data_IF_891329809908
#
_entry.id   IF_891329809908
#
_cell.length_a   1.000
_cell.length_b   1.000
_cell.length_c   1.000
_cell.angle_alpha   90.00
_cell.angle_beta   90.00
_cell.angle_gamma   90.00
#
_symmetry.space_group_name_H-M   'P 1'
#
loop_
_entity.id
_entity.type
_entity.pdbx_description
1 polymer ?
#
# COMPACT_ATOMS: atom_id res chain seq x y z
N UNK A 1 16.35 -25.43 8.07
CA UNK A 1 15.83 -23.63 7.52
C UNK A 1 15.14 -23.31 7.06
N UNK A 2 14.37 -22.52 7.70
CA UNK A 2 12.89 -21.91 7.40
C UNK A 2 13.32 -20.31 6.75
N UNK A 3 12.58 -19.84 6.56
CA UNK A 3 12.53 -18.08 6.85
C UNK A 3 11.40 -17.52 6.25
N UNK A 4 11.09 -16.44 6.85
CA UNK A 4 9.76 -15.46 7.07
C UNK A 4 10.65 -14.03 6.81
N UNK A 5 10.30 -12.98 5.40
CA UNK A 5 10.94 -11.85 5.95
C UNK A 5 9.97 -10.57 6.28
N UNK A 6 10.44 -9.71 7.04
CA UNK A 6 9.63 -8.88 7.96
C UNK A 6 10.20 -7.32 6.95
N UNK A 7 9.33 -6.55 6.53
CA UNK A 7 9.68 -5.28 6.05
C UNK A 7 8.85 -4.68 7.32
N UNK A 8 9.73 -3.29 7.53
CA UNK A 8 8.58 -2.71 8.54
C UNK A 8 8.95 -1.13 8.18
N UNK A 9 8.06 -0.54 7.74
CA UNK A 9 7.83 0.90 7.29
C UNK A 9 7.54 1.67 8.49
N UNK A 10 7.99 2.95 8.88
CA UNK A 10 8.09 3.67 10.21
C UNK A 10 8.01 5.47 9.26
N UNK A 11 7.03 6.00 9.29
CA UNK A 11 6.80 7.29 8.90
C UNK A 11 7.32 8.08 9.65
N UNK A 12 8.06 9.01 9.27
CA UNK A 12 8.36 10.82 9.20
C UNK A 12 7.25 11.51 10.07
N UNK A 13 6.12 11.49 9.10
CA UNK A 13 5.33 12.50 8.51
C UNK A 13 3.55 11.84 9.42
N UNK A 14 3.32 10.59 9.91
CA UNK A 14 2.18 10.16 11.07
C UNK A 14 2.74 9.13 11.47
N UNK A 15 3.25 8.76 12.47
CA UNK A 15 3.57 7.30 12.91
C UNK A 15 2.28 6.46 13.44
N UNK A 16 1.31 7.27 13.43
CA UNK A 16 -0.16 6.25 14.14
C UNK A 16 -0.62 5.83 12.80
N UNK A 17 0.01 6.46 11.61
CA UNK A 17 -1.44 5.64 10.38
C UNK A 17 -0.74 5.53 9.11
N UNK A 18 0.55 4.96 9.14
CA UNK A 18 0.99 4.75 7.99
C UNK A 18 2.15 3.87 8.20
N UNK A 19 2.60 3.20 9.67
CA UNK A 19 3.57 2.67 10.16
C UNK A 19 2.94 1.05 10.11
N UNK A 20 3.57 0.19 9.77
CA UNK A 20 3.25 -1.18 9.65
C UNK A 20 4.52 -2.13 9.57
N UNK A 21 4.20 -3.62 9.55
CA UNK A 21 4.62 -4.62 9.25
C UNK A 21 4.37 -5.54 8.73
N UNK A 22 4.98 -6.13 7.43
CA UNK A 22 4.86 -6.68 6.50
C UNK A 22 5.38 -7.83 6.50
N UNK A 23 4.89 -9.03 6.67
CA UNK A 23 5.25 -9.96 6.84
C UNK A 23 5.15 -11.34 5.38
N UNK A 24 5.91 -11.83 5.29
CA UNK A 24 6.06 -13.04 3.75
C UNK A 24 7.20 -14.38 3.84
N UNK A 25 6.66 -14.97 3.55
CA UNK A 25 7.27 -15.68 3.27
C UNK A 25 7.02 -16.85 2.04
N UNK A 26 7.44 -17.56 0.79
CA UNK A 26 7.60 -18.00 -0.05
C UNK A 26 8.04 -19.65 -0.44
N UNK A 27 7.43 -20.52 0.58
CA UNK A 27 6.90 -21.58 0.87
C UNK A 27 6.32 -22.15 -0.33
N UNK A 28 6.78 -23.29 -0.81
CA UNK A 28 6.07 -24.17 -2.07
C UNK A 28 4.83 -24.54 -1.51
N UNK A 29 3.71 -24.10 -2.62
CA UNK A 29 2.23 -24.38 -1.93
C UNK A 29 1.44 -23.80 -0.95
N UNK A 30 2.37 -23.08 -0.12
CA UNK A 30 1.92 -22.17 0.95
C UNK A 30 2.61 -20.97 1.00
N UNK A 31 2.20 -20.07 0.19
CA UNK A 31 3.13 -18.50 0.43
C UNK A 31 2.03 -17.82 0.91
N UNK A 32 2.33 -17.00 2.13
CA UNK A 32 2.04 -16.10 2.95
C UNK A 32 2.39 -14.48 2.85
N UNK A 33 1.21 -13.60 2.85
CA UNK A 33 1.69 -12.38 2.59
C UNK A 33 0.54 -11.79 3.97
N UNK A 34 1.31 -11.12 4.69
CA UNK A 34 0.13 -10.17 5.78
C UNK A 34 0.64 -8.87 6.14
N UNK A 35 -0.42 -7.68 6.73
CA UNK A 35 0.37 -6.17 6.77
C UNK A 35 -0.82 -6.40 8.02
N UNK A 36 0.22 -5.70 9.17
CA UNK A 36 0.62 -5.75 10.36
C UNK A 36 0.65 -4.75 10.99
N UNK A 37 -1.08 -4.05 12.39
CA UNK A 37 -0.44 -2.79 12.49
C UNK A 37 0.38 -2.67 13.91
N UNK A 38 1.34 -1.70 14.32
CA UNK A 38 1.82 -2.18 15.19
C UNK A 38 1.61 -1.47 16.65
N UNK A 39 1.99 -2.53 17.75
CA UNK A 39 1.17 -2.45 19.01
C UNK A 39 2.49 -1.83 20.01
N UNK A 40 2.19 -0.67 19.73
CA UNK A 40 2.83 0.53 20.50
C UNK A 40 4.55 0.52 20.38
N UNK A 41 5.24 -0.19 19.52
CA UNK A 41 6.40 -0.68 19.55
C UNK A 41 6.89 -0.38 18.32
N UNK A 42 7.18 0.58 17.73
CA UNK A 42 8.22 0.97 16.51
C UNK A 42 9.55 0.40 16.39
N UNK A 43 9.78 -1.52 16.59
CA UNK A 43 10.34 -1.63 16.54
C UNK A 43 10.04 -3.20 15.72
N UNK A 44 10.85 -4.09 15.30
CA UNK A 44 10.74 -5.28 14.78
C UNK A 44 10.42 -6.30 15.76
N UNK A 45 9.64 -7.37 16.27
CA UNK A 45 9.61 -8.34 16.65
C UNK A 45 10.96 -8.64 17.62
N UNK A 46 10.94 -9.01 18.72
CA UNK A 46 12.50 -9.53 19.22
C UNK A 46 12.74 -11.08 18.26
N UNK A 47 13.95 -11.18 17.80
CA UNK A 47 14.26 -12.23 17.25
C UNK A 47 14.22 -13.60 18.26
N UNK A 48 15.01 -13.26 19.38
CA UNK A 48 14.85 -14.70 20.41
C UNK A 48 13.96 -15.42 20.32
N UNK A 49 12.68 -14.37 20.02
CA UNK A 49 11.30 -15.64 20.42
C UNK A 49 11.08 -16.76 19.13
N UNK A 50 11.61 -17.00 18.65
CA UNK A 50 11.83 -18.06 17.42
C UNK A 50 13.62 -18.42 17.40
N UNK A 51 14.40 -18.52 18.38
CA UNK A 51 15.17 -19.45 18.67
C UNK A 51 16.42 -19.69 17.77
N UNK A 52 17.07 -18.24 17.06
CA UNK A 52 18.14 -18.07 15.82
C UNK A 52 19.06 -18.33 15.86
N UNK A 53 20.02 -18.91 14.98
CA UNK A 53 20.98 -19.43 15.07
C UNK A 53 21.92 -18.22 13.47
N UNK A 54 21.20 -17.27 13.37
CA UNK A 54 21.23 -16.35 11.96
C UNK A 54 20.37 -15.20 11.77
N UNK A 55 20.62 -13.85 12.52
CA UNK A 55 19.98 -12.59 12.69
C UNK A 55 20.95 -12.03 12.15
N UNK A 56 20.06 -11.53 10.96
CA UNK A 56 20.71 -10.13 10.23
C UNK A 56 20.30 -8.86 10.75
N UNK A 57 20.67 -8.69 12.01
CA UNK A 57 20.22 -7.76 12.54
C UNK A 57 21.37 -6.40 12.17
N UNK A 58 20.16 -5.33 11.81
CA UNK A 58 20.36 -3.71 11.23
C UNK A 58 20.13 -2.69 12.41
N UNK A 59 21.15 -2.62 13.46
CA UNK A 59 20.97 -1.68 14.44
C UNK A 59 19.85 -0.61 14.66
N UNK A 60 20.23 0.34 13.23
CA UNK A 60 19.73 1.40 13.00
C UNK A 60 18.33 1.15 12.37
N UNK A 61 17.33 0.88 13.12
CA UNK A 61 16.16 1.43 12.63
C UNK A 61 16.16 3.15 12.09
N UNK A 62 15.59 3.50 11.09
CA UNK A 62 15.63 4.67 10.43
C UNK A 62 14.26 4.70 9.89
N UNK A 63 13.73 6.14 9.99
CA UNK A 63 12.53 6.13 9.34
C UNK A 63 12.86 5.72 7.55
N UNK A 64 11.47 5.11 6.56
CA UNK A 64 11.46 4.67 5.30
C UNK A 64 11.33 3.03 5.90
N UNK A 65 11.57 2.48 4.70
CA UNK A 65 11.64 0.86 5.36
C UNK A 65 13.09 -0.15 5.27
N UNK A 66 12.51 -0.74 6.55
CA UNK A 66 13.48 -1.25 7.07
C UNK A 66 13.32 -3.43 6.99
N UNK A 67 13.99 -3.89 6.78
CA UNK A 67 14.08 -5.28 6.29
C UNK A 67 14.68 -6.14 7.35
N UNK A 68 14.06 -7.44 7.77
CA UNK A 68 14.62 -8.35 8.72
C UNK A 68 14.16 -9.67 8.46
N UNK A 69 15.23 -10.65 8.81
CA UNK A 69 14.72 -11.78 8.22
C UNK A 69 14.71 -12.76 9.80
N UNK A 70 13.62 -13.44 9.11
CA UNK A 70 13.24 -14.26 10.84
C UNK A 70 13.65 -16.17 10.33
N UNK A 71 14.56 -16.70 10.89
CA UNK A 71 15.34 -18.17 10.41
C UNK A 71 14.90 -19.01 11.58
N UNK A 72 14.54 -20.32 11.36
CA UNK A 72 14.37 -21.12 11.94
C UNK A 72 14.81 -22.69 11.74
N UNK A 73 15.40 -23.82 12.33
CA UNK A 73 15.85 -24.72 11.62
C UNK A 73 14.77 -25.87 12.50
N UNK A 74 14.05 -25.55 13.07
CA UNK A 74 12.95 -26.24 14.42
C UNK A 74 11.86 -25.94 14.03
N UNK A 75 11.41 -24.64 13.60
CA UNK A 75 9.89 -23.97 12.92
C UNK A 75 9.71 -24.28 11.39
N UNK A 76 8.56 -24.26 11.14
CA UNK A 76 7.60 -23.78 10.00
C UNK A 76 7.52 -22.65 9.54
N UNK A 77 7.21 -21.79 8.49
CA UNK A 77 7.43 -20.59 8.17
C UNK A 77 6.49 -20.51 8.90
N UNK A 78 4.85 -20.88 8.98
CA UNK A 78 3.48 -20.12 9.54
C UNK A 78 3.70 -20.02 10.40
N UNK A 79 4.29 -20.96 11.44
CA UNK A 79 4.67 -20.85 12.94
C UNK A 79 5.60 -19.56 13.14
N UNK A 80 6.97 -19.02 12.47
CA UNK A 80 7.16 -18.29 12.62
C UNK A 80 6.15 -16.55 12.66
N UNK A 81 5.59 -16.52 11.66
CA UNK A 81 4.85 -15.66 11.41
C UNK A 81 3.79 -15.76 12.23
N UNK A 82 3.10 -16.56 13.40
CA UNK A 82 2.19 -16.51 14.01
C UNK A 82 2.97 -15.95 15.31
N UNK A 83 4.43 -16.03 15.75
CA UNK A 83 5.09 -15.96 16.58
C UNK A 83 5.61 -14.29 17.03
N UNK A 84 5.98 -14.31 15.39
CA UNK A 84 6.35 -12.56 15.36
C UNK A 84 5.12 -11.66 15.22
N UNK A 85 3.99 -12.02 14.82
CA UNK A 85 2.92 -11.23 14.57
C UNK A 85 1.88 -11.10 15.70
N UNK A 86 2.17 -11.81 17.17
CA UNK A 86 1.25 -12.34 18.07
C UNK A 86 0.97 -11.30 18.63
N UNK A 87 -0.26 -11.05 18.66
CA UNK A 87 -0.91 -9.81 19.72
C UNK A 87 -0.88 -8.27 18.58
N UNK A 88 -0.86 -8.34 17.21
CA UNK A 88 -0.65 -7.31 16.43
C UNK A 88 -2.08 -8.06 15.51
N UNK A 89 -2.79 -6.84 15.34
CA UNK A 89 -3.90 -6.67 14.01
C UNK A 89 -3.69 -6.57 12.78
N UNK A 90 -3.82 -8.17 12.27
CA UNK A 90 -3.77 -8.45 10.44
C UNK A 90 -5.35 -6.94 10.00
N UNK A 91 -4.55 -6.33 9.25
CA UNK A 91 -5.01 -5.11 8.23
C UNK A 91 -4.76 -5.36 6.87
N UNK A 92 -4.09 -7.09 6.79
CA UNK A 92 -4.24 -6.91 4.71
C UNK A 92 -4.90 -6.48 3.84
N UNK A 93 -6.25 -6.82 4.33
CA UNK A 93 -7.42 -6.57 3.68
C UNK A 93 -7.95 -5.35 3.77
N UNK A 94 -7.40 -4.45 4.99
CA UNK A 94 -7.97 -2.21 4.89
C UNK A 94 -6.60 -1.90 5.18
N UNK A 95 -5.08 -2.20 4.29
CA UNK A 95 -4.36 -1.37 4.45
C UNK A 95 -4.10 -0.57 4.20
N UNK A 96 -5.32 -0.42 2.80
CA UNK A 96 -5.15 0.94 2.01
C UNK A 96 -6.26 2.33 2.97
N UNK A 97 -6.62 1.58 3.58
CA UNK A 97 -7.25 2.81 5.08
C UNK A 97 -5.80 3.26 5.84
N UNK A 98 -6.06 4.61 5.85
CA UNK A 98 -5.46 5.37 6.48
C UNK A 98 -4.13 5.61 6.32
N UNK A 99 -3.64 5.27 4.63
CA UNK A 99 -2.38 5.39 3.80
C UNK A 99 -2.34 6.57 3.08
N UNK A 100 -1.61 7.31 3.69
CA UNK A 100 -0.98 8.29 2.94
C UNK A 100 -2.85 9.61 2.64
N UNK A 101 -3.70 9.39 3.55
CA UNK A 101 -4.58 10.15 3.32
C UNK A 101 -4.58 11.47 3.13
N UNK A 102 -4.94 12.49 2.32
CA UNK A 102 -4.78 13.82 2.33
C UNK A 102 -6.45 14.13 2.52
N UNK A 103 -7.22 14.40 3.65
CA UNK A 103 -8.58 13.99 3.80
C UNK A 103 -9.21 15.57 3.40
N UNK A 104 -8.21 16.79 3.11
CA UNK A 104 -8.68 18.05 2.71
C UNK A 104 -8.66 17.89 1.16
N UNK A 105 -7.58 17.45 0.18
CA UNK A 105 -7.88 17.16 -1.03
C UNK A 105 -8.51 16.12 -1.16
N UNK A 106 -8.96 14.84 -0.74
CA UNK A 106 -9.70 14.30 -1.30
C UNK A 106 -11.43 14.52 -0.51
N UNK A 107 -11.68 15.07 0.24
CA UNK A 107 -12.97 15.86 0.46
C UNK A 107 -13.36 17.27 -0.43
N UNK A 108 -11.65 17.99 -1.06
CA UNK A 108 -12.51 18.66 -2.43
C UNK A 108 -12.43 18.14 -3.60
N UNK A 109 -11.45 17.20 -4.32
CA UNK A 109 -12.16 16.55 -5.20
C UNK A 109 -13.61 15.84 -5.17
N UNK A 110 -14.42 15.10 -4.71
CA UNK A 110 -14.95 14.65 -3.88
C UNK A 110 -16.45 15.65 -4.43
N UNK A 111 -15.85 16.87 -3.94
CA UNK A 111 -17.04 17.80 -3.99
C UNK A 111 -17.15 18.38 -5.20
N UNK A 112 -16.18 18.23 -6.41
CA UNK A 112 -16.27 18.83 -7.53
C UNK A 112 -16.69 17.79 -8.12
N UNK A 113 -16.47 16.22 -7.90
CA UNK A 113 -17.07 15.19 -8.40
C UNK A 113 -18.38 15.39 -8.37
N UNK A 114 -18.93 14.78 -7.17
CA UNK A 114 -20.32 15.32 -6.89
C UNK A 114 -21.52 16.40 -7.69
N UNK A 115 -20.57 17.58 -7.79
CA UNK A 115 -21.01 18.85 -8.23
C UNK A 115 -21.11 18.48 -10.03
N UNK A 116 -20.12 17.69 -10.66
CA UNK A 116 -20.42 17.61 -11.89
C UNK A 116 -21.86 16.40 -12.17
N UNK A 117 -21.34 15.21 -11.31
CA UNK A 117 -22.74 14.14 -11.67
C UNK A 117 -24.06 15.05 -10.89
N UNK A 118 -24.24 15.72 -10.72
CA UNK A 118 -25.68 16.26 -10.02
C UNK A 118 -26.20 17.37 -11.00
N UNK A 119 -25.09 17.80 -12.00
CA UNK A 119 -26.46 18.43 -12.94
C UNK A 119 -26.76 16.82 -14.02
N UNK A 120 -27.64 16.81 -14.11
CA UNK A 120 -28.46 15.80 -15.05
C UNK A 120 -27.68 14.88 -16.38
N UNK A 121 -26.64 15.40 -17.07
CA UNK A 121 -26.25 15.33 -18.31
C UNK A 121 -24.57 14.89 -17.84
N UNK A 122 -23.91 13.75 -18.31
CA UNK A 122 -22.88 13.42 -18.78
C UNK A 122 -21.79 12.47 -17.87
N UNK A 123 -22.07 11.20 -17.93
CA UNK A 123 -21.22 10.49 -17.51
C UNK A 123 -19.78 10.53 -18.76
N UNK A 124 -19.65 11.27 -19.43
CA UNK A 124 -18.38 11.46 -20.00
C UNK A 124 -17.97 12.95 -19.59
N UNK A 125 -18.19 13.66 -18.45
CA UNK A 125 -17.60 14.68 -17.73
C UNK A 125 -16.56 14.67 -16.80
N UNK A 126 -16.84 13.31 -16.34
CA UNK A 126 -15.86 12.21 -14.92
C UNK A 126 -14.75 12.20 -16.04
N UNK A 127 -14.10 12.50 -16.85
CA UNK A 127 -13.04 11.93 -17.53
C UNK A 127 -11.67 12.78 -17.49
N UNK A 128 -10.65 12.29 -17.08
CA UNK A 128 -9.72 13.05 -16.46
C UNK A 128 -8.82 13.99 -17.59
N UNK A 129 -8.97 13.50 -18.51
CA UNK A 129 -8.84 14.48 -19.23
C UNK A 129 -9.73 15.65 -20.08
N UNK A 130 -11.20 15.51 -19.76
CA UNK A 130 -11.83 16.97 -19.70
C UNK A 130 -11.72 17.71 -18.39
N UNK A 131 -11.07 17.48 -17.11
CA UNK A 131 -11.21 18.09 -15.62
C UNK A 131 -10.66 19.32 -16.38
N UNK A 132 -11.10 20.21 -15.94
CA UNK A 132 -11.23 21.94 -15.69
C UNK A 132 -10.05 22.06 -14.97
N UNK A 133 -9.00 23.02 -15.03
CA UNK A 133 -7.64 23.10 -14.28
C UNK A 133 -8.01 23.33 -12.78
N UNK A 134 -8.93 24.18 -12.33
CA UNK A 134 -9.50 24.16 -10.88
C UNK A 134 -9.93 22.70 -10.26
N UNK A 135 -9.79 21.85 -11.22
CA UNK A 135 -10.19 20.54 -10.84
C UNK A 135 -9.30 19.49 -10.97
N UNK A 136 -8.38 19.69 -11.76
CA UNK A 136 -6.88 18.79 -11.90
C UNK A 136 -6.01 18.59 -10.49
N UNK A 137 -6.00 20.22 -10.44
CA UNK A 137 -5.29 20.44 -8.93
C UNK A 137 -5.65 19.26 -7.84
N UNK A 138 -6.66 19.63 -7.69
CA UNK A 138 -7.16 18.82 -6.45
C UNK A 138 -7.56 17.37 -6.85
N UNK A 139 -7.97 16.96 -7.96
CA UNK A 139 -8.50 15.49 -8.58
C UNK A 139 -7.32 15.14 -8.79
N UNK A 140 -5.94 14.82 -8.25
CA UNK A 140 -5.01 13.72 -8.69
C UNK A 140 -4.87 12.76 -9.16
N UNK A 141 -4.17 11.94 -9.94
CA UNK A 141 -4.48 10.30 -9.99
C UNK A 141 -4.34 9.68 -8.23
N UNK A 142 -3.51 10.38 -7.58
CA UNK A 142 -3.51 9.77 -6.25
C UNK A 142 -4.75 9.57 -5.25
N UNK A 143 -5.20 10.81 -5.41
CA UNK A 143 -6.21 11.73 -4.69
C UNK A 143 -7.87 10.31 -5.14
N UNK A 144 -7.70 10.72 -6.53
CA UNK A 144 -9.02 9.77 -7.45
C UNK A 144 -8.73 8.30 -6.68
N UNK A 145 -7.31 7.52 -6.98
CA UNK A 145 -7.35 6.40 -6.43
C UNK A 145 -7.40 6.44 -4.51
N UNK A 146 -7.27 6.97 -4.06
CA UNK A 146 -7.64 7.07 -2.61
C UNK A 146 -8.96 6.99 -2.11
N UNK A 147 -9.61 7.66 -3.10
CA UNK A 147 -11.33 7.64 -2.99
C UNK A 147 -11.85 6.21 -3.09
N UNK A 148 -11.09 5.83 -4.26
CA UNK A 148 -11.45 4.69 -4.90
C UNK A 148 -11.13 3.71 -4.15
N UNK A 149 -10.22 3.33 -3.16
CA UNK A 149 -9.55 2.22 -2.19
C UNK A 149 -10.72 2.73 -0.81
N UNK A 150 -11.28 3.90 -0.87
CA UNK A 150 -11.79 4.18 0.31
C UNK A 150 -13.27 3.87 0.09
N UNK A 151 -13.64 3.08 -1.06
CA UNK A 151 -14.41 2.69 -1.53
C UNK A 151 -15.94 3.55 -1.72
N UNK A 152 -15.18 4.95 -1.87
CA UNK A 152 -16.57 6.31 -2.41
C UNK A 152 -16.24 6.75 -3.58
N UNK A 153 -15.88 6.41 -4.20
CA UNK A 153 -16.31 5.91 -5.97
C UNK A 153 -15.46 4.98 -6.40
N UNK A 154 -16.17 4.82 -8.02
CA UNK A 154 -15.25 3.84 -9.13
C UNK A 154 -14.48 4.35 -9.79
N UNK A 155 -13.45 3.63 -10.07
CA UNK A 155 -12.63 4.23 -11.46
C UNK A 155 -12.85 2.74 -12.79
N UNK A 156 -12.66 3.54 -13.72
CA UNK A 156 -12.98 2.95 -15.19
C UNK A 156 -11.93 3.66 -15.90
N UNK A 157 -12.09 2.90 -17.37
CA UNK A 157 -10.90 3.46 -18.47
C UNK A 157 -9.36 2.45 -18.43
N UNK A 158 -8.63 3.15 -19.54
CA UNK A 158 -7.43 2.56 -19.65
C UNK A 158 -6.28 1.85 -18.15
N UNK A 159 -6.31 2.83 -17.48
CA UNK A 159 -5.93 2.83 -16.36
C UNK A 159 -6.49 2.30 -15.08
N UNK A 160 -8.02 1.61 -14.90
CA UNK A 160 -8.39 0.89 -14.38
C UNK A 160 -7.89 -0.19 -13.31
N UNK A 161 -7.14 -0.71 -13.58
CA UNK A 161 -6.25 -1.90 -13.20
C UNK A 161 -5.53 -1.73 -11.90
N UNK A 162 -5.19 -0.25 -11.73
CA UNK A 162 -4.61 0.83 -10.28
C UNK A 162 -5.69 0.70 -9.08
N UNK A 163 -6.97 0.64 -9.41
CA UNK A 163 -7.69 0.70 -8.61
C UNK A 163 -8.67 -0.88 -7.91
N UNK A 164 -8.98 -0.81 -7.22
CA UNK A 164 -10.31 -1.91 -6.41
C UNK A 164 -10.80 -2.13 -8.04
N UNK A 165 -11.13 -3.34 -7.93
CA UNK A 165 -12.60 -3.63 -9.01
C UNK A 165 -13.72 -2.96 -9.03
N UNK A 166 -14.43 -2.19 -9.86
CA UNK A 166 -15.39 -1.55 -9.74
C UNK A 166 -16.79 -1.83 -9.10
N UNK A 167 -16.79 -1.23 -7.97
CA UNK A 167 -18.08 -1.67 -7.27
C UNK A 167 -18.89 -0.22 -7.36
N UNK A 168 -20.57 -0.76 -7.19
CA UNK A 168 -21.61 -0.01 -7.40
C UNK A 168 -21.47 1.09 -7.15
N UNK A 169 -20.47 1.84 -7.62
CA UNK A 169 -20.44 3.54 -6.75
C UNK A 169 -21.15 4.94 -7.52
N UNK A 170 -22.15 5.81 -6.84
CA UNK A 170 -22.71 6.49 -7.36
C UNK A 170 -21.35 7.62 -8.43
N UNK A 171 -20.34 8.01 -8.46
CA UNK A 171 -19.84 8.32 -8.91
C UNK A 171 -18.41 7.44 -9.59
N UNK A 172 -18.09 7.34 -10.84
CA UNK A 172 -17.76 6.73 -11.64
C UNK A 172 -16.92 7.96 -12.42
N UNK A 173 -15.09 7.26 -12.15
CA UNK A 173 -14.18 8.35 -12.58
C UNK A 173 -13.28 7.60 -13.72
N UNK A 174 -14.01 8.21 -14.98
CA UNK A 174 -12.78 7.60 -16.14
C UNK A 174 -11.10 8.10 -15.84
N UNK A 175 -10.51 7.00 -15.64
CA UNK A 175 -9.23 7.06 -15.69
C UNK A 175 -8.55 6.91 -17.11
N UNK A 176 -8.44 8.37 -18.26
CA UNK A 176 -8.08 8.31 -19.75
C UNK A 176 -6.82 8.82 -19.76
N UNK A 177 -5.90 9.37 -18.64
CA UNK A 177 -4.51 9.70 -18.87
C UNK A 177 -3.47 8.93 -18.40
N UNK A 178 -2.47 8.79 -19.28
CA UNK A 178 -0.93 8.33 -18.44
C UNK A 178 -0.87 8.66 -17.00
N UNK A 179 -0.39 8.16 -16.27
CA UNK A 179 0.28 8.24 -14.47
C UNK A 179 1.56 7.92 -14.50
N UNK A 180 2.09 9.28 -14.15
CA UNK A 180 3.42 8.48 -13.05
C UNK A 180 3.37 7.66 -12.09
N UNK A 181 3.94 6.78 -12.34
CA UNK A 181 3.92 5.82 -11.41
C UNK A 181 4.74 6.22 -10.09
N UNK A 182 5.40 6.99 -10.14
CA UNK A 182 6.10 7.78 -8.74
C UNK A 182 5.11 8.75 -8.06
N UNK A 183 3.87 8.79 -8.80
CA UNK A 183 2.86 10.18 -8.31
C UNK A 183 2.27 8.90 -6.92
N UNK A 184 2.58 7.89 -7.31
CA UNK A 184 1.33 6.85 -6.61
C UNK A 184 2.21 6.00 -5.64
N UNK A 185 3.65 5.95 -5.17
CA UNK A 185 4.31 5.45 -4.34
C UNK A 185 4.64 6.46 -3.22
N UNK A 186 4.74 5.64 -1.93
CA UNK A 186 5.29 6.75 -0.52
C UNK A 186 6.12 7.28 -0.89
N UNK A 187 6.04 8.73 -1.12
CA UNK A 187 7.11 9.27 -1.24
C UNK A 187 7.68 9.74 -2.12
N UNK A 188 6.92 8.79 -3.40
CA UNK A 188 7.68 8.58 -5.26
C UNK A 188 8.80 7.56 -5.08
N UNK A 189 9.01 7.27 -3.89
CA UNK A 189 10.36 6.17 -3.88
C UNK A 189 9.84 4.88 -3.59
N UNK A 190 11.06 4.09 -4.65
CA UNK A 190 11.29 2.65 -5.13
C UNK A 190 12.08 2.16 -3.60
N UNK A 191 11.94 0.81 -3.02
CA UNK A 191 12.78 0.72 -2.26
C UNK A 191 13.71 0.08 -2.70
N UNK A 192 14.04 -0.87 -3.41
CA UNK A 192 14.86 -2.07 -4.28
C UNK A 192 14.62 -2.27 -5.84
N UNK A 193 15.52 -2.18 -6.70
CA UNK A 193 15.14 -1.92 -8.27
C UNK A 193 16.13 -3.30 -8.34
N UNK A 194 15.75 -4.34 -9.21
CA UNK A 194 16.66 -5.53 -10.01
C UNK A 194 16.43 -5.94 -11.49
N UNK A 195 17.68 -5.29 -11.99
CA UNK A 195 17.11 -5.85 -13.78
C UNK A 195 16.68 -7.93 -13.73
N UNK A 196 15.42 -7.97 -13.81
CA UNK A 196 15.55 -9.62 -14.00
C UNK A 196 15.78 -9.78 -15.89
N UNK A 197 15.17 -10.99 -15.87
CA UNK A 197 14.89 -11.17 -17.37
C UNK A 197 13.77 -10.77 -17.75
N UNK A 198 12.86 -10.30 -17.50
CA UNK A 198 11.27 -9.66 -17.75
C UNK A 198 11.62 -7.93 -17.67
N UNK A 199 12.26 -7.87 -17.03
CA UNK A 199 12.39 -6.21 -17.07
C UNK A 199 13.05 -5.90 -15.94
N UNK A 200 12.96 -4.68 -15.67
CA UNK A 200 13.17 -3.76 -13.85
C UNK A 200 12.36 -4.09 -13.34
N UNK A 201 12.46 -5.06 -12.75
CA UNK A 201 11.70 -5.08 -11.33
C UNK A 201 11.92 -4.43 -9.89
N UNK A 202 10.64 -3.83 -9.29
CA UNK A 202 10.85 -3.10 -8.31
C UNK A 202 10.06 -3.19 -7.02
N UNK A 203 10.30 -3.38 -6.09
CA UNK A 203 9.68 -3.32 -4.75
C UNK A 203 8.70 -1.49 -4.35
N UNK A 204 8.16 -1.52 -4.10
CA UNK A 204 7.63 -0.11 -4.02
C UNK A 204 6.24 -0.58 -3.11
N UNK A 205 6.16 0.73 -1.66
CA UNK A 205 4.88 0.78 -1.07
C UNK A 205 3.81 1.49 -2.02
N UNK A 206 2.69 1.02 -2.35
CA UNK A 206 1.67 1.62 -2.93
C UNK A 206 0.14 0.91 -1.62
N UNK A 207 -0.60 2.02 -1.49
CA UNK A 207 -2.39 1.55 -0.52
C UNK A 207 -1.64 0.86 0.08
N UNK A 208 -1.46 0.92 0.99
CA UNK A 208 -0.31 0.29 2.36
C UNK A 208 0.06 -0.94 1.74
N UNK A 209 0.26 -1.70 0.79
CA UNK A 209 0.90 -2.63 0.72
C UNK A 209 2.42 -2.55 0.03
N UNK A 210 3.43 -3.32 0.37
CA UNK A 210 4.14 -3.64 -1.09
C UNK A 210 3.67 -4.25 -1.93
N UNK A 211 4.21 -3.94 -3.13
CA UNK A 211 4.03 -4.12 -4.64
C UNK A 211 5.34 -4.62 -5.04
N UNK A 212 5.42 -6.00 -5.70
CA UNK A 212 6.37 -5.99 -7.13
C UNK A 212 5.57 -5.24 -8.06
N UNK A 213 6.55 -4.33 -9.10
CA UNK A 213 6.22 -3.79 -10.48
C UNK A 213 6.87 -4.39 -11.39
#
# INVERSE_FOLDING_TARGET
MKCVIAFLLLSAKDPENTDRLIVTHSETNQPSYGVYELTNRRNFPDPTLINQSGVIWNPTIKHGTNIMSYCSDSLQSHAIVDIITSGMTDITSRAHLHWNENSIAERDCLKLLNFVNGREENIDDNKMSKFPSKMKSKCTNQVILNLAFSGIIAVDGDYRKYAPPKADQPVIVTMDKPMELRSLLLNGELIKGTKTTFGLEALAWYQGHLHLS
#
